data_IF_668458518208
#
_entry.id   IF_668458518208
#
_cell.length_a   1.000
_cell.length_b   1.000
_cell.length_c   1.000
_cell.angle_alpha   90.00
_cell.angle_beta   90.00
_cell.angle_gamma   90.00
#
_symmetry.space_group_name_H-M   'P 1'
#
loop_
_entity.id
_entity.type
_entity.pdbx_description
1 polymer ?
#
# COMPACT_ATOMS: atom_id res chain seq x y z
N UNK A 1 -10.91 -13.07 5.32
CA UNK A 1 -10.55 -11.54 5.63
C UNK A 1 -9.82 -12.02 6.96
N UNK A 2 -7.98 -11.26 6.35
CA UNK A 2 -7.05 -11.61 7.25
C UNK A 2 -7.02 -10.47 8.35
N UNK A 3 -7.31 -9.39 8.13
CA UNK A 3 -7.39 -8.16 8.61
C UNK A 3 -8.46 -7.29 8.81
N UNK A 4 -8.37 -6.24 9.71
CA UNK A 4 -9.91 -5.49 10.10
C UNK A 4 -8.89 -4.27 9.70
N UNK A 5 -8.52 -3.60 8.98
CA UNK A 5 -8.01 -1.86 8.91
C UNK A 5 -9.14 -0.99 8.95
N UNK A 6 -8.71 0.01 9.72
CA UNK A 6 -9.58 1.16 10.80
C UNK A 6 -8.43 2.43 11.04
N UNK A 7 -9.23 3.19 9.78
CA UNK A 7 -8.50 4.49 10.07
C UNK A 7 -8.94 5.23 11.78
N UNK A 8 -7.75 5.64 11.97
CA UNK A 8 -7.95 6.46 13.07
C UNK A 8 -6.98 7.75 13.31
N UNK A 9 -7.54 8.72 14.06
CA UNK A 9 -5.90 9.73 14.37
C UNK A 9 -4.99 9.48 14.95
N UNK A 10 -3.92 9.81 14.39
CA UNK A 10 -2.83 9.51 15.87
C UNK A 10 -2.84 9.84 16.99
N UNK A 11 -3.14 10.93 17.11
CA UNK A 11 -3.56 11.55 18.82
C UNK A 11 -4.26 10.71 19.69
N UNK A 12 -5.16 9.91 19.13
CA UNK A 12 -6.18 8.37 19.75
C UNK A 12 -5.63 7.80 20.50
N UNK A 13 -4.50 7.28 19.40
CA UNK A 13 -3.60 5.89 19.54
C UNK A 13 -3.46 5.08 21.21
N UNK A 14 -3.08 6.06 22.55
CA UNK A 14 -3.06 6.18 23.81
C UNK A 14 -4.57 5.40 24.43
N UNK A 15 -5.91 6.15 23.65
CA UNK A 15 -7.09 5.71 24.15
C UNK A 15 -7.47 4.60 23.66
N UNK A 16 -7.27 4.18 22.06
CA UNK A 16 -7.25 2.89 21.65
C UNK A 16 -6.69 1.70 21.90
N UNK A 17 -5.51 2.22 22.60
CA UNK A 17 -4.95 1.31 23.60
C UNK A 17 -4.73 0.74 24.62
N UNK A 18 -5.82 1.29 25.39
CA UNK A 18 -6.96 0.95 26.88
C UNK A 18 -7.84 0.22 26.12
N UNK A 19 -8.56 0.74 25.07
CA UNK A 19 -10.15 0.44 24.79
C UNK A 19 -10.01 -1.20 24.06
N UNK A 20 -8.46 -1.64 23.35
CA UNK A 20 -7.97 -2.28 23.05
C UNK A 20 -7.64 -3.69 23.65
N UNK A 21 -6.93 -3.00 25.08
CA UNK A 21 -6.43 -4.24 26.19
C UNK A 21 -8.00 -4.74 27.14
N UNK A 22 -8.87 -3.37 26.84
CA UNK A 22 -10.35 -4.16 27.66
C UNK A 22 -11.11 -5.14 27.04
N UNK A 23 -11.02 -4.62 25.40
CA UNK A 23 -11.51 -5.93 25.09
C UNK A 23 -10.84 -7.35 24.76
N UNK A 24 -10.12 -7.42 25.48
CA UNK A 24 -8.65 -8.63 25.22
C UNK A 24 -8.11 -8.81 23.88
N UNK A 25 -7.61 -7.64 23.56
CA UNK A 25 -7.31 -7.30 22.34
C UNK A 25 -5.70 -7.50 22.87
N UNK A 26 -4.55 -7.90 22.49
CA UNK A 26 -2.97 -8.56 22.77
C UNK A 26 -2.46 -7.36 21.85
N UNK A 27 -1.33 -6.70 21.41
CA UNK A 27 -1.02 -5.79 20.71
C UNK A 27 0.30 -6.72 20.18
N UNK A 28 0.47 -6.76 19.12
CA UNK A 28 0.87 -7.27 17.96
C UNK A 28 1.87 -6.66 17.63
N UNK A 29 3.70 -6.28 17.45
CA UNK A 29 4.69 -5.96 16.61
C UNK A 29 4.16 -5.81 15.85
N UNK A 30 3.94 -4.24 15.18
CA UNK A 30 3.72 -4.22 14.19
C UNK A 30 4.74 -3.20 13.37
N UNK A 31 5.26 -2.89 11.94
CA UNK A 31 5.99 -2.28 11.51
C UNK A 31 5.97 -0.61 11.48
N UNK A 32 5.51 -0.24 12.36
CA UNK A 32 5.11 1.51 12.88
C UNK A 32 4.86 2.26 12.96
N UNK A 33 3.36 2.48 11.81
CA UNK A 33 2.94 3.41 11.85
C UNK A 33 1.28 3.12 12.02
N UNK A 34 1.20 2.18 12.27
CA UNK A 34 0.02 1.60 12.72
C UNK A 34 -0.01 0.70 14.81
N UNK A 35 -1.30 0.64 14.66
CA UNK A 35 -1.29 -0.27 15.58
C UNK A 35 -1.78 -1.70 15.48
N UNK A 36 -1.32 -2.63 16.11
CA UNK A 36 -1.76 -4.14 15.68
C UNK A 36 -2.23 -4.61 16.58
N UNK A 37 -3.39 -5.10 16.56
CA UNK A 37 -3.79 -6.05 17.77
C UNK A 37 -4.49 -7.37 17.30
N UNK A 38 -4.55 -8.46 18.22
CA UNK A 38 -5.31 -9.78 18.05
C UNK A 38 -5.96 -9.82 18.71
N UNK A 39 -7.55 -10.07 18.66
CA UNK A 39 -8.45 -10.32 19.84
C UNK A 39 -8.73 -11.61 19.63
N UNK A 40 -9.80 -11.71 20.95
CA UNK A 40 -10.23 -13.29 20.49
C UNK A 40 -11.24 -13.72 19.83
N UNK A 41 -10.76 -14.95 19.22
CA UNK A 41 -11.34 -15.31 18.01
C UNK A 41 -10.30 -15.37 16.78
N UNK A 42 -9.36 -14.99 17.44
CA UNK A 42 -7.73 -15.07 15.97
C UNK A 42 -8.43 -14.02 14.99
N UNK A 43 -9.33 -12.80 15.90
CA UNK A 43 -9.65 -11.42 14.46
C UNK A 43 -8.85 -10.47 15.22
N UNK A 44 -7.61 -9.90 13.91
CA UNK A 44 -6.78 -8.97 13.96
C UNK A 44 -7.25 -7.59 13.44
N UNK A 45 -6.99 -7.38 13.74
CA UNK A 45 -7.42 -5.21 13.74
C UNK A 45 -6.13 -4.37 13.87
N UNK A 46 -6.16 -3.63 12.61
CA UNK A 46 -4.88 -2.79 12.27
C UNK A 46 -5.75 -1.17 12.39
N UNK A 47 -4.92 -0.90 13.26
CA UNK A 47 -5.52 0.89 13.60
C UNK A 47 -4.42 1.33 13.07
N UNK A 48 -4.70 2.34 11.64
CA UNK A 48 -3.95 3.23 10.81
C UNK A 48 -4.15 4.86 10.79
N UNK A 49 -2.98 5.65 11.14
CA UNK A 49 -3.34 7.18 11.34
C UNK A 49 -3.53 7.34 9.53
N UNK A 50 -2.99 6.70 8.50
CA UNK A 50 -3.28 6.97 7.01
C UNK A 50 -3.37 5.66 6.20
N UNK A 51 -4.14 5.57 5.55
CA UNK A 51 -4.88 4.68 4.70
C UNK A 51 -3.62 4.11 3.47
N UNK A 52 -2.71 5.01 3.71
CA UNK A 52 -1.51 4.55 2.39
C UNK A 52 -0.22 4.77 3.20
N UNK A 53 0.72 4.29 3.22
CA UNK A 53 2.00 4.26 3.61
C UNK A 53 2.78 5.44 2.89
N UNK A 54 3.49 6.46 3.21
CA UNK A 54 4.37 7.46 2.34
C UNK A 54 5.62 7.07 1.29
N UNK A 55 5.65 5.92 1.99
CA UNK A 55 6.85 4.72 1.48
C UNK A 55 6.79 4.13 0.05
N UNK A 56 5.21 3.92 -0.33
CA UNK A 56 5.10 3.36 -1.71
C UNK A 56 6.35 3.88 -2.72
N UNK A 57 6.66 3.30 -3.47
CA UNK A 57 7.17 3.63 -4.65
C UNK A 57 6.18 4.37 -5.89
N UNK A 58 4.59 4.35 -5.55
CA UNK A 58 3.56 4.87 -6.38
C UNK A 58 3.18 5.86 -5.07
N UNK A 59 3.57 6.93 -5.89
CA UNK A 59 3.02 8.57 -5.24
C UNK A 59 3.42 9.01 -3.88
N UNK A 60 4.24 9.59 -3.70
CA UNK A 60 4.56 10.24 -2.26
C UNK A 60 2.99 11.45 -1.98
N UNK A 61 2.51 11.19 -0.50
CA UNK A 61 1.61 11.94 -0.11
C UNK A 61 0.34 11.87 -0.99
N UNK A 62 -0.09 10.29 -1.85
CA UNK A 62 -1.39 9.74 -1.81
C UNK A 62 -2.09 9.10 -0.59
N UNK A 63 -2.76 9.90 0.07
CA UNK A 63 -3.75 9.58 1.45
C UNK A 63 -5.18 10.06 0.78
N UNK A 64 -5.93 9.02 0.61
CA UNK A 64 -7.32 9.45 0.29
C UNK A 64 -8.08 9.59 1.59
N UNK A 65 -7.47 9.82 2.91
CA UNK A 65 -7.62 9.48 4.20
C UNK A 65 -9.06 10.20 4.53
N UNK A 66 -8.97 11.00 5.57
CA UNK A 66 -9.76 12.21 5.79
C UNK A 66 -10.64 13.53 5.12
N UNK A 67 -10.18 13.35 4.22
CA UNK A 67 -10.30 14.40 3.29
C UNK A 67 -11.25 14.20 2.18
N UNK A 68 -11.65 12.94 2.33
CA UNK A 68 -12.89 12.10 1.64
C UNK A 68 -14.17 11.51 2.66
N UNK A 69 -13.77 11.77 3.75
CA UNK A 69 -14.81 11.51 5.05
C UNK A 69 -15.81 12.32 5.44
N UNK A 70 -16.93 11.75 5.20
CA UNK A 70 -18.19 12.92 5.66
C UNK A 70 -18.66 11.94 7.07
N UNK A 71 -18.97 12.71 8.19
CA UNK A 71 -19.19 12.90 9.28
C UNK A 71 -20.68 11.71 9.43
N UNK A 72 -21.03 10.85 10.41
CA UNK A 72 -22.19 10.51 10.44
C UNK A 72 -23.35 11.06 11.43
N UNK A 73 -23.91 11.26 11.03
CA UNK A 73 -25.33 11.90 12.43
C UNK A 73 -24.82 10.91 13.62
N UNK A 74 -25.02 11.54 14.50
CA UNK A 74 -24.99 11.14 16.06
C UNK A 74 -24.33 9.88 16.31
N UNK A 75 -23.22 9.90 15.20
CA UNK A 75 -21.79 9.08 15.67
C UNK A 75 -19.94 9.58 15.44
N UNK A 76 -19.66 8.90 16.47
CA UNK A 76 -18.40 9.32 16.52
C UNK A 76 -17.10 9.01 15.17
N UNK A 77 -17.90 7.97 14.21
CA UNK A 77 -17.25 7.38 13.41
C UNK A 77 -17.57 8.40 11.79
N UNK A 78 -16.63 8.26 11.20
CA UNK A 78 -16.71 8.81 9.95
C UNK A 78 -17.34 7.37 8.58
N UNK A 79 -17.68 8.47 7.51
CA UNK A 79 -17.66 6.81 6.47
C UNK A 79 -16.96 8.07 5.21
N UNK A 80 -16.54 7.39 3.95
CA UNK A 80 -15.69 7.45 3.49
C UNK A 80 -16.78 8.07 2.27
N UNK A 81 -17.05 9.04 1.13
CA UNK A 81 -17.38 9.60 0.52
C UNK A 81 -17.53 8.19 -1.08
N UNK A 82 -18.40 8.00 -1.96
CA UNK A 82 -17.95 7.09 -3.16
C UNK A 82 -16.69 7.05 -3.57
N UNK A 83 -16.24 8.65 -3.48
CA UNK A 83 -15.10 8.68 -4.43
C UNK A 83 -14.18 8.85 -3.38
N UNK A 84 -14.28 8.85 -2.21
CA UNK A 84 -12.93 8.32 -1.45
C UNK A 84 -12.98 6.85 -0.66
N UNK A 85 -14.29 6.14 -1.14
CA UNK A 85 -13.61 4.55 -0.76
C UNK A 85 -13.30 4.27 -2.60
N UNK A 86 -13.72 4.52 -3.49
CA UNK A 86 -12.84 4.39 -5.44
C UNK A 86 -11.47 4.46 -4.96
N UNK A 87 -11.23 5.61 -4.59
CA UNK A 87 -9.82 5.98 -4.48
C UNK A 87 -8.75 5.47 -3.44
N UNK A 88 -9.46 5.30 -2.65
CA UNK A 88 -8.69 4.41 -1.60
C UNK A 88 -8.38 2.69 -1.74
N UNK A 89 -9.69 2.42 -2.48
CA UNK A 89 -9.41 0.69 -2.97
C UNK A 89 -8.45 0.69 -4.27
N UNK A 90 -8.44 1.76 -4.88
CA UNK A 90 -7.25 2.11 -5.67
C UNK A 90 -5.92 1.79 -5.44
N UNK A 91 -5.87 2.64 -4.80
CA UNK A 91 -4.68 2.87 -4.04
C UNK A 91 -4.35 2.06 -2.98
N UNK A 92 -5.13 1.53 -2.52
CA UNK A 92 -4.54 -0.14 -1.71
C UNK A 92 -4.12 -1.09 -2.52
N UNK A 93 -4.94 -1.23 -3.85
CA UNK A 93 -4.82 -2.25 -4.81
C UNK A 93 -3.73 -2.25 -4.89
N UNK A 94 -3.27 -0.71 -6.11
CA UNK A 94 -1.81 0.01 -6.41
C UNK A 94 -0.53 -0.42 -5.20
N UNK A 95 -0.78 -0.24 -4.35
CA UNK A 95 0.30 -0.49 -2.96
C UNK A 95 0.52 -1.73 -3.02
N UNK A 96 -0.08 -2.99 -3.41
CA UNK A 96 -0.07 -3.99 -2.93
C UNK A 96 0.31 -5.38 -4.22
N UNK A 97 -0.07 -4.15 -4.83
CA UNK A 97 0.80 -4.70 -6.45
C UNK A 97 1.85 -4.34 -6.69
N UNK A 98 2.27 -3.05 -6.11
CA UNK A 98 4.05 -2.88 -6.20
C UNK A 98 4.68 -3.57 -5.21
N UNK A 99 4.33 -3.97 -3.88
CA UNK A 99 4.62 -4.74 -2.89
C UNK A 99 5.06 -6.42 -3.04
N UNK A 100 4.63 -6.89 -4.18
CA UNK A 100 4.63 -8.09 -4.82
C UNK A 100 3.42 -8.69 -4.89
N UNK A 101 2.17 -8.26 -5.59
CA UNK A 101 1.65 -8.49 -6.42
C UNK A 101 0.10 -8.60 -5.48
N UNK A 102 -1.07 -8.87 -5.92
CA UNK A 102 -2.37 -8.91 -5.49
C UNK A 102 -3.48 -9.82 -5.83
N UNK A 103 -3.99 -10.62 -5.31
CA UNK A 103 -4.97 -11.63 -5.35
C UNK A 103 -6.07 -11.11 -6.17
N UNK A 104 -6.75 -12.36 -6.86
CA UNK A 104 -7.90 -11.80 -7.67
C UNK A 104 -8.99 -11.03 -6.85
N UNK A 105 -9.24 -11.08 -6.05
CA UNK A 105 -10.23 -10.57 -5.19
C UNK A 105 -10.22 -9.23 -4.92
N UNK A 106 -9.30 -8.47 -5.05
CA UNK A 106 -8.88 -7.15 -5.17
C UNK A 106 -9.32 -6.73 -6.61
N UNK A 107 -9.18 -7.35 -8.01
CA UNK A 107 -10.16 -7.08 -8.91
C UNK A 107 -11.70 -7.48 -9.16
N UNK A 108 -11.61 -8.99 -8.08
CA UNK A 108 -13.72 -8.53 -8.71
C UNK A 108 -14.52 -7.67 -7.18
N UNK A 109 -13.36 -6.63 -6.21
CA UNK A 109 -13.91 -6.11 -5.36
C UNK A 109 -14.18 -4.84 -5.88
N UNK A 110 -13.26 -4.23 -7.34
CA UNK A 110 -13.78 -3.15 -8.01
C UNK A 110 -14.58 -3.54 -9.23
N UNK A 111 -14.95 -4.60 -9.25
CA UNK A 111 -16.17 -4.92 -10.49
C UNK A 111 -17.20 -4.91 -9.43
N UNK A 112 -17.64 -6.05 -8.32
CA UNK A 112 -18.48 -5.55 -7.54
C UNK A 112 -19.20 -4.39 -7.21
N UNK A 113 -18.20 -3.10 -6.84
CA UNK A 113 -18.62 -1.82 -5.73
C UNK A 113 -18.71 -0.84 -7.21
N UNK A 114 -18.53 -1.50 -8.88
CA UNK A 114 -19.45 -0.63 -9.85
C UNK A 114 -20.77 -1.39 -9.98
N UNK A 115 -21.23 -2.68 -10.09
CA UNK A 115 -22.07 -3.42 -10.44
C UNK A 115 -23.56 -3.17 -9.00
N UNK A 116 -23.20 -2.79 -7.91
CA UNK A 116 -23.57 -3.25 -6.74
C UNK A 116 -23.81 -1.72 -5.77
N UNK A 117 -22.96 -0.44 -6.14
CA UNK A 117 -23.51 0.28 -5.52
C UNK A 117 -24.37 0.84 -5.98
N UNK A 118 -25.32 1.85 -5.08
CA UNK A 118 -26.23 2.46 -5.57
C UNK A 118 -26.25 3.93 -5.96
N UNK A 119 -25.15 4.79 -5.20
CA UNK A 119 -24.50 5.53 -5.50
C UNK A 119 -23.16 5.58 -6.45
N UNK A 120 -22.61 6.37 -7.92
CA UNK A 120 -21.71 5.90 -8.21
C UNK A 120 -20.95 7.22 -8.04
N UNK A 121 -20.01 6.81 -7.89
CA UNK A 121 -18.64 8.39 -7.51
C UNK A 121 -18.55 9.05 -8.58
N UNK A 122 -18.25 10.58 -8.77
CA UNK A 122 -18.47 11.75 -9.47
C UNK A 122 -16.62 11.04 -10.50
N UNK A 123 -17.23 10.67 -11.62
CA UNK A 123 -15.82 10.01 -12.69
C UNK A 123 -15.03 11.16 -12.58
N UNK A 124 -15.27 12.36 -13.22
CA UNK A 124 -14.64 13.36 -13.27
C UNK A 124 -13.79 13.58 -12.31
N UNK A 125 -13.82 14.11 -11.26
CA UNK A 125 -13.33 13.84 -9.86
C UNK A 125 -12.29 13.04 -9.87
N UNK A 126 -13.09 11.83 -9.76
CA UNK A 126 -12.15 10.28 -9.33
C UNK A 126 -10.90 10.12 -10.54
N UNK A 127 -11.32 10.73 -11.69
CA UNK A 127 -9.88 10.74 -12.82
C UNK A 127 -9.21 11.87 -12.51
N UNK A 128 -9.44 12.78 -11.96
CA UNK A 128 -8.15 13.98 -11.90
C UNK A 128 -7.79 13.50 -10.24
N UNK A 129 -7.92 13.13 -9.29
CA UNK A 129 -7.15 12.39 -8.48
C UNK A 129 -6.86 11.18 -8.81
N UNK A 130 -7.06 10.51 -9.54
CA UNK A 130 -5.98 9.28 -10.34
C UNK A 130 -4.70 9.84 -11.18
N UNK A 131 -5.47 10.70 -11.59
CA UNK A 131 -4.32 11.88 -12.69
C UNK A 131 -3.30 12.32 -11.68
N UNK A 132 -3.57 12.88 -10.46
CA UNK A 132 -2.93 13.74 -9.54
C UNK A 132 -1.76 12.74 -8.95
N UNK A 133 -1.95 11.39 -8.59
CA UNK A 133 -1.56 10.27 -7.74
C UNK A 133 -0.60 9.57 -8.73
N UNK A 134 -1.08 9.47 -10.44
CA UNK A 134 -0.41 8.79 -11.54
C UNK A 134 -0.44 7.56 -11.09
N UNK A 135 -1.95 7.58 -11.12
CA UNK A 135 -2.73 5.98 -11.03
C UNK A 135 -4.03 5.68 -12.11
N UNK A 136 -4.33 6.99 -12.90
CA UNK A 136 -5.18 6.82 -13.84
C UNK A 136 -5.09 5.40 -14.76
N UNK A 137 -4.40 5.81 -15.60
CA UNK A 137 -3.97 3.93 -16.12
C UNK A 137 -4.18 2.82 -15.79
N UNK A 138 -3.41 3.25 -14.67
CA UNK A 138 -3.67 1.51 -14.02
C UNK A 138 -4.96 0.97 -13.22
N UNK A 139 -5.88 1.99 -13.01
CA UNK A 139 -6.95 2.30 -12.35
C UNK A 139 -7.87 1.48 -13.69
N UNK A 140 -7.69 2.24 -14.91
CA UNK A 140 -8.56 1.94 -16.16
C UNK A 140 -8.30 0.73 -16.48
N UNK A 141 -6.66 0.26 -16.45
CA UNK A 141 -6.47 -0.83 -17.13
C UNK A 141 -6.82 -2.58 -15.59
N UNK A 142 -7.17 -2.18 -14.41
CA UNK A 142 -7.80 -2.82 -13.77
C UNK A 142 -9.31 -2.90 -14.08
N UNK A 143 -10.13 -1.53 -14.23
CA UNK A 143 -11.47 -1.71 -14.62
C UNK A 143 -11.42 -2.86 -16.05
N UNK A 144 -10.85 -2.68 -16.75
CA UNK A 144 -10.73 -3.17 -18.37
C UNK A 144 -10.53 -4.90 -17.77
N UNK A 145 -9.83 -4.97 -17.20
CA UNK A 145 -9.44 -6.55 -16.68
C UNK A 145 -10.74 -7.35 -15.45
N UNK A 146 -11.48 -6.42 -15.00
CA UNK A 146 -12.50 -6.46 -13.63
C UNK A 146 -13.53 -7.12 -14.70
N UNK A 147 -13.66 -6.26 -15.94
CA UNK A 147 -14.89 -6.15 -16.72
C UNK A 147 -14.68 -7.20 -18.28
N UNK A 148 -13.31 -8.13 -18.35
CA UNK A 148 -13.05 -8.81 -18.97
C UNK A 148 -13.35 -10.30 -18.17
N UNK A 149 -13.17 -10.34 -17.10
CA UNK A 149 -12.96 -11.45 -16.15
C UNK A 149 -14.36 -11.66 -15.32
N UNK A 150 -14.98 -10.82 -14.90
CA UNK A 150 -16.32 -11.02 -14.23
C UNK A 150 -17.78 -10.26 -14.85
N UNK A 151 -17.07 -9.89 -16.17
CA UNK A 151 -18.16 -8.99 -17.77
C UNK A 151 -17.92 -10.08 -18.46
N UNK A 152 -18.68 -9.16 -19.68
CA UNK A 152 -18.56 -9.55 -21.11
C UNK A 152 -17.76 -9.03 -22.14
N UNK A 153 -16.89 -7.96 -21.57
CA UNK A 153 -15.68 -7.17 -22.37
C UNK A 153 -14.86 -8.57 -22.76
N UNK A 154 -14.35 -8.25 -24.09
CA UNK A 154 -13.26 -8.91 -24.75
C UNK A 154 -11.90 -8.76 -23.74
N UNK A 155 -11.18 -9.87 -23.87
CA UNK A 155 -9.59 -10.24 -23.01
C UNK A 155 -8.64 -9.89 -24.65
N UNK A 156 -8.03 -8.54 -24.04
CA UNK A 156 -6.87 -8.36 -25.23
C UNK A 156 -5.22 -8.82 -24.34
N UNK A 157 -4.48 -9.03 -25.29
CA UNK A 157 -3.01 -9.68 -25.01
C UNK A 157 -2.56 -8.70 -23.44
N UNK A 158 -2.62 -7.51 -23.31
CA UNK A 158 -1.79 -6.68 -21.79
C UNK A 158 -3.09 -7.46 -20.76
N UNK A 159 -4.00 -7.63 -21.21
CA UNK A 159 -4.94 -7.59 -19.71
C UNK A 159 -4.86 -9.20 -19.90
N UNK A 160 -4.19 -10.22 -20.68
CA UNK A 160 -4.04 -10.90 -20.56
C UNK A 160 -2.69 -11.63 -19.57
N UNK A 161 -1.53 -10.36 -19.92
CA UNK A 161 -0.53 -10.13 -19.10
C UNK A 161 -1.15 -9.80 -17.75
N UNK A 162 -1.85 -8.90 -17.74
CA UNK A 162 -2.02 -8.12 -16.29
C UNK A 162 -3.05 -9.25 -15.64
N UNK A 163 -3.19 -9.89 -15.97
CA UNK A 163 -4.20 -11.22 -15.52
C UNK A 163 -3.11 -12.18 -15.09
N UNK A 164 -2.71 -12.57 -15.72
CA UNK A 164 -1.72 -13.49 -15.75
C UNK A 164 -0.51 -13.08 -14.27
N UNK A 165 0.13 -11.86 -14.40
CA UNK A 165 0.67 -11.33 -13.16
C UNK A 165 -0.14 -11.03 -11.96
N UNK A 166 -0.94 -10.98 -11.74
CA UNK A 166 -1.94 -11.14 -10.58
C UNK A 166 -2.13 -12.27 -10.18
N UNK A 167 -2.50 -13.12 -11.02
CA UNK A 167 -2.70 -14.90 -11.05
C UNK A 167 -2.22 -15.57 -10.12
N UNK A 168 -0.67 -15.51 -10.80
CA UNK A 168 1.00 -15.60 -10.22
C UNK A 168 0.95 -15.19 -8.84
N UNK A 169 0.94 -14.24 -8.58
CA UNK A 169 1.11 -13.54 -6.85
C UNK A 169 0.96 -13.61 -5.90
N UNK A 170 -0.19 -14.82 -6.12
CA UNK A 170 -1.33 -15.58 -5.36
C UNK A 170 -1.71 -14.14 -3.84
N UNK A 171 -2.30 -14.52 -2.80
CA UNK A 171 -3.13 -13.59 -1.96
C UNK A 171 -2.54 -13.11 -1.46
N UNK A 172 -1.03 -12.75 -1.23
CA UNK A 172 -0.60 -12.07 -0.61
C UNK A 172 0.70 -11.49 -0.86
N UNK A 173 1.48 -11.75 -2.61
CA UNK A 173 2.36 -11.56 -3.50
C UNK A 173 3.40 -12.25 -2.57
N UNK A 174 4.35 -12.01 -3.65
CA UNK A 174 5.56 -13.03 -3.78
C UNK A 174 6.89 -12.18 -3.42
N UNK A 175 7.75 -12.40 -2.25
CA UNK A 175 8.62 -11.54 -1.69
C UNK A 175 9.75 -11.10 -2.59
N UNK A 176 10.01 -11.98 -3.86
CA UNK A 176 10.72 -12.03 -4.99
C UNK A 176 10.27 -11.36 -5.79
N UNK A 177 9.45 -11.16 -6.44
CA UNK A 177 8.66 -9.86 -6.89
C UNK A 177 8.36 -8.37 -6.16
N UNK A 178 8.33 -8.68 -5.21
CA UNK A 178 8.19 -7.10 -4.19
C UNK A 178 9.22 -6.42 -4.25
N UNK A 179 10.84 -7.48 -4.15
CA UNK A 179 12.07 -7.18 -4.84
C UNK A 179 12.34 -6.74 -6.44
N UNK A 180 11.96 -7.30 -6.98
CA UNK A 180 11.90 -6.58 -8.30
C UNK A 180 11.39 -5.72 -8.91
N UNK A 181 10.15 -5.93 -8.33
CA UNK A 181 9.78 -4.00 -8.60
C UNK A 181 10.42 -3.02 -7.61
N UNK A 182 10.72 -3.44 -6.45
CA UNK A 182 11.29 -1.96 -5.41
C UNK A 182 12.20 -1.68 -6.79
N UNK A 183 13.66 -3.23 -7.07
CA UNK A 183 14.43 -2.29 -7.83
C UNK A 183 13.89 -1.53 -9.26
N UNK A 184 12.78 -2.04 -10.02
CA UNK A 184 12.25 -1.32 -11.06
C UNK A 184 12.29 0.14 -10.86
N UNK A 185 11.41 -0.05 -9.82
CA UNK A 185 10.74 0.93 -9.50
C UNK A 185 11.72 1.88 -9.25
N UNK A 186 13.20 1.97 -8.76
CA UNK A 186 13.87 2.92 -7.83
C UNK A 186 14.67 3.56 -9.02
N UNK A 187 15.46 4.93 -8.86
CA UNK A 187 16.23 5.52 -9.45
C UNK A 187 17.38 4.81 -10.05
N UNK A 188 18.26 4.22 -11.21
CA UNK A 188 19.10 3.92 -11.69
C UNK A 188 18.76 1.98 -11.82
N UNK A 189 17.49 1.50 -11.44
CA UNK A 189 17.46 0.39 -11.37
C UNK A 189 17.81 -0.87 -10.58
N UNK A 190 18.51 -0.30 -9.71
CA UNK A 190 19.86 -0.53 -8.44
C UNK A 190 19.52 -0.95 -7.54
N UNK A 191 20.07 -2.12 -7.34
CA UNK A 191 19.75 -2.77 -5.51
C UNK A 191 19.71 -1.67 -4.47
N UNK A 192 21.13 -1.20 -4.40
CA UNK A 192 21.36 -0.20 -3.36
C UNK A 192 20.63 0.93 -3.41
N UNK A 193 19.86 1.33 -4.52
CA UNK A 193 19.15 2.78 -4.75
C UNK A 193 17.87 1.77 -4.17
N UNK A 194 17.09 0.71 -4.16
CA UNK A 194 15.96 -0.15 -3.77
C UNK A 194 16.56 0.19 -2.28
N UNK A 195 17.09 -0.81 -1.98
CA UNK A 195 17.65 -0.51 -0.58
C UNK A 195 17.87 0.93 0.42
N UNK A 196 19.04 1.53 -0.47
CA UNK A 196 18.48 3.13 0.45
C UNK A 196 17.08 3.33 0.56
N UNK A 197 15.88 3.79 -0.50
CA UNK A 197 14.78 3.75 -0.25
C UNK A 197 14.00 2.98 1.18
N UNK A 198 14.17 1.97 1.35
CA UNK A 198 13.75 0.68 2.41
C UNK A 198 14.72 1.62 3.90
N UNK A 199 15.79 2.29 3.69
CA UNK A 199 16.72 2.37 4.88
C UNK A 199 16.42 4.07 5.23
N UNK A 200 16.55 4.55 4.35
CA UNK A 200 16.21 6.35 4.71
C UNK A 200 15.02 6.45 3.98
N UNK A 201 13.74 6.43 4.59
CA UNK A 201 12.64 7.08 4.90
C UNK A 201 12.94 8.32 4.94
N UNK A 202 11.91 9.10 3.94
CA UNK A 202 11.26 10.73 3.67
C UNK A 202 11.09 10.77 5.64
N UNK A 203 11.29 11.91 5.90
CA UNK A 203 11.14 12.99 7.40
C UNK A 203 9.83 12.78 7.98
N UNK A 204 8.89 12.82 6.86
CA UNK A 204 7.69 12.77 7.36
C UNK A 204 7.30 11.38 8.60
N UNK A 205 7.39 10.10 7.30
CA UNK A 205 7.43 9.34 8.11
C UNK A 205 8.42 8.71 9.10
N UNK A 206 9.59 9.01 9.15
CA UNK A 206 10.63 9.51 10.68
C UNK A 206 9.94 10.32 12.12
N UNK A 207 9.43 11.31 11.34
CA UNK A 207 8.44 11.99 12.59
C UNK A 207 7.45 11.09 12.99
N UNK A 208 6.72 10.48 12.26
CA UNK A 208 5.37 9.92 12.72
C UNK A 208 6.02 8.18 13.25
N UNK A 209 7.00 7.75 13.57
CA UNK A 209 7.52 6.72 13.43
C UNK A 209 8.48 6.73 14.93
N UNK A 210 8.86 8.12 14.97
CA UNK A 210 9.96 8.49 16.12
C UNK A 210 9.20 9.86 16.45
N UNK A 211 7.95 10.06 17.57
CA UNK A 211 7.25 11.23 18.14
C UNK A 211 9.26 12.16 18.61
N UNK A 212 9.62 11.40 18.60
CA UNK A 212 10.76 12.29 19.55
C UNK A 212 11.95 13.21 18.69
N UNK A 213 11.73 12.58 16.77
CA UNK A 213 12.63 13.61 16.29
C UNK A 213 11.60 14.73 15.93
N UNK A 214 10.52 14.89 15.92
CA UNK A 214 9.28 15.58 14.99
C UNK A 214 9.63 17.23 14.99
N UNK A 215 10.18 17.63 14.23
CA UNK A 215 10.88 19.17 14.16
C UNK A 215 11.43 19.19 14.20
N UNK A 216 12.48 18.53 14.51
CA UNK A 216 14.08 18.38 14.87
C UNK A 216 14.93 17.49 13.55
N UNK A 217 15.38 18.39 12.90
CA UNK A 217 15.87 18.05 11.39
C UNK A 217 17.24 16.83 12.13
N UNK A 218 18.01 17.66 12.87
CA UNK A 218 19.53 17.21 13.34
C UNK A 218 19.18 15.91 14.14
N UNK A 219 17.72 15.42 14.56
CA UNK A 219 17.75 14.07 14.97
C UNK A 219 17.43 13.02 13.97
N UNK A 220 17.32 13.24 12.43
CA UNK A 220 16.95 12.15 11.75
C UNK A 220 18.23 10.97 11.29
N UNK A 221 19.15 11.52 11.39
CA UNK A 221 20.51 10.48 11.74
C UNK A 221 20.26 9.19 12.69
N UNK A 222 19.67 9.88 13.98
CA UNK A 222 19.81 9.19 14.90
C UNK A 222 17.88 8.03 15.01
N UNK A 223 17.34 8.70 14.15
CA UNK A 223 15.84 7.78 14.31
C UNK A 223 16.44 7.06 12.95
N UNK A 224 17.19 7.23 11.64
CA UNK A 224 17.29 6.81 10.95
C UNK A 224 18.29 4.58 11.43
N UNK A 225 18.98 5.54 12.29
CA UNK A 225 19.67 4.20 13.02
C UNK A 225 19.10 3.58 14.21
N UNK A 226 17.92 4.05 14.39
CA UNK A 226 17.24 3.13 15.38
C UNK A 226 16.58 2.27 14.59
N UNK A 227 16.19 3.02 13.34
CA UNK A 227 14.87 2.24 12.64
C UNK A 227 15.58 0.86 12.29
N UNK A 228 16.81 0.95 11.87
CA UNK A 228 18.36 0.19 10.95
C UNK A 228 18.16 -0.66 12.19
N UNK A 229 18.58 -0.38 13.15
CA UNK A 229 18.68 -1.34 14.49
C UNK A 229 17.34 -2.24 14.91
N UNK A 230 15.84 -1.93 14.72
CA UNK A 230 14.80 -2.47 14.87
C UNK A 230 14.23 -3.10 13.57
N UNK A 231 14.98 -2.85 12.57
CA UNK A 231 14.76 -3.51 11.36
C UNK A 231 15.57 -5.18 11.35
N UNK A 232 16.76 -4.83 12.22
CA UNK A 232 18.25 -6.06 12.12
C UNK A 232 17.59 -6.67 13.41
N UNK A 233 17.21 -6.03 14.37
CA UNK A 233 17.04 -7.22 15.51
C UNK A 233 15.33 -7.86 15.29
N UNK A 234 14.63 -7.25 14.35
CA UNK A 234 13.42 -7.85 14.63
C UNK A 234 12.73 -8.91 13.29
N UNK A 235 13.48 -8.12 12.01
CA UNK A 235 13.49 -8.66 10.61
C UNK A 235 14.72 -9.45 10.41
N UNK A 236 15.67 -9.15 10.80
CA UNK A 236 17.36 -10.04 10.54
C UNK A 236 17.13 -11.33 9.32
N UNK A 237 15.98 -11.92 9.52
CA UNK A 237 16.29 -13.34 8.92
C UNK A 237 15.23 -12.58 7.73
N UNK A 238 14.71 -11.57 7.39
CA UNK A 238 14.28 -10.88 6.38
C UNK A 238 15.24 -10.29 5.36
N UNK A 239 16.07 -9.40 6.28
CA UNK A 239 17.11 -8.87 5.71
C UNK A 239 18.34 -9.52 4.87
N UNK A 240 18.66 -10.61 5.53
CA UNK A 240 19.32 -11.42 5.00
C UNK A 240 18.49 -12.43 4.13
N UNK A 241 17.46 -12.47 3.85
CA UNK A 241 16.74 -13.19 2.84
C UNK A 241 16.81 -12.45 1.71
N UNK A 242 16.48 -11.51 1.77
CA UNK A 242 16.59 -9.86 0.49
C UNK A 242 18.19 -9.89 0.15
N UNK A 243 19.35 -9.85 0.73
CA UNK A 243 20.67 -9.89 0.63
C UNK A 243 21.26 -10.82 -0.34
N UNK A 244 20.59 -12.37 -0.15
CA UNK A 244 20.67 -13.33 -0.87
C UNK A 244 19.79 -12.96 -2.05
N UNK A 245 18.49 -12.71 -2.42
CA UNK A 245 17.69 -12.62 -3.58
C UNK A 245 17.96 -11.57 -4.21
N UNK A 246 18.88 -10.75 -3.94
CA UNK A 246 19.15 -9.39 -5.02
C UNK A 246 20.00 -9.71 -5.65
N UNK A 247 20.91 -11.07 -4.95
CA UNK A 247 21.88 -11.33 -6.05
C UNK A 247 21.93 -12.30 -6.92
N UNK A 248 20.64 -12.66 -7.24
CA UNK A 248 20.51 -13.13 -8.37
C UNK A 248 19.66 -12.44 -9.20
N UNK A 249 18.76 -11.11 -9.34
CA UNK A 249 18.22 -10.59 -10.29
C UNK A 249 19.12 -9.79 -11.10
N UNK A 250 19.03 -10.11 -12.40
CA UNK A 250 20.13 -9.44 -13.67
C UNK A 250 19.23 -7.84 -13.58
N UNK A 251 20.21 -7.09 -14.39
CA UNK A 251 19.72 -6.10 -15.09
C UNK A 251 19.04 -6.26 -16.03
N UNK A 252 18.65 -7.10 -16.90
CA UNK A 252 18.06 -7.25 -17.87
C UNK A 252 16.58 -7.61 -17.46
N UNK A 253 16.20 -8.42 -16.42
CA UNK A 253 15.03 -8.75 -15.77
C UNK A 253 14.39 -7.48 -14.68
N UNK A 254 15.53 -6.38 -14.20
CA UNK A 254 15.14 -5.31 -13.65
C UNK A 254 14.10 -4.19 -14.81
N UNK A 255 15.03 -4.57 -16.16
CA UNK A 255 14.41 -3.34 -17.27
C UNK A 255 13.25 -3.87 -18.02
N UNK A 256 13.14 -5.36 -18.35
CA UNK A 256 12.05 -6.02 -18.69
C UNK A 256 10.88 -5.53 -17.69
N UNK A 257 10.84 -5.84 -16.39
CA UNK A 257 10.24 -5.70 -15.02
C UNK A 257 9.65 -4.12 -15.38
N UNK A 258 10.30 -3.40 -15.42
CA UNK A 258 10.27 -1.64 -15.21
C UNK A 258 9.48 -1.93 -16.60
N UNK A 259 9.35 -2.30 -18.03
CA UNK A 259 8.59 -1.67 -19.03
C UNK A 259 7.13 -2.57 -18.76
N UNK A 260 7.23 -3.91 -18.12
CA UNK A 260 5.86 -4.17 -17.71
C UNK A 260 4.84 -4.02 -17.17
N UNK A 261 5.53 -3.10 -15.78
CA UNK A 261 5.13 -2.16 -15.01
C UNK A 261 4.57 -0.88 -15.18
N UNK A 262 5.37 -0.72 -16.65
CA UNK A 262 5.14 0.83 -17.25
C UNK A 262 3.79 0.32 -18.37
N UNK A 263 3.70 -0.67 -18.76
CA UNK A 263 2.11 -0.91 -19.91
C UNK A 263 1.13 -1.22 -18.67
N UNK A 264 1.64 -1.51 -17.13
CA UNK A 264 0.22 -1.95 -16.40
C UNK A 264 0.01 -0.37 -15.72
N UNK A 265 0.08 0.51 -15.99
CA UNK A 265 0.00 1.75 -15.80
C UNK A 265 0.67 2.07 -14.45
N UNK A 266 1.75 1.25 -13.77
CA UNK A 266 2.75 1.75 -12.80
C UNK A 266 4.04 2.35 -12.75
N UNK A 267 3.97 3.55 -12.98
CA UNK A 267 5.34 5.06 -13.56
C UNK A 267 5.99 4.78 -12.23
N UNK A 268 7.53 5.21 -12.53
CA UNK A 268 8.35 5.74 -11.63
C UNK A 268 7.73 7.28 -11.19
N UNK A 269 8.16 7.55 -9.86
CA UNK A 269 7.87 9.04 -9.61
C UNK A 269 8.72 9.93 -9.43
N UNK A 270 9.13 10.00 -10.75
CA UNK A 270 10.26 11.56 -10.68
C UNK A 270 9.92 12.63 -9.19
N UNK A 271 10.69 12.11 -8.46
CA UNK A 271 11.64 13.67 -7.58
C UNK A 271 12.56 13.54 -7.60
#
# INVERSE_FOLDING_TARGET
MSDLDILVYAKDFDAIAVVANDLGGKAVTGDGNHRNYLFPGKVAVEFHPNLLHHATPIGTGINPGWQYAKDMPESFSKELTEEGFYLNTICHLASHFVDGGVGVRFVLDIWVSRQLRKTQPDRAFVEAELTRFGLLDFAQKIEQLADAWFGEQPMSPLLEELGEYILTSGSHGIADRAMLNAMSLSPGGSQFSALMKKVFYPRAELEDRFPWCKGKAWLLPAAWCARAYNAVTQHGSIIANWGKGTGRISKTEVIENQEKLHRFGIHKTNK
#
